data_IF_255707869788
#
_entry.id   IF_255707869788
#
_cell.length_a   1.000
_cell.length_b   1.000
_cell.length_c   1.000
_cell.angle_alpha   90.00
_cell.angle_beta   90.00
_cell.angle_gamma   90.00
#
_symmetry.space_group_name_H-M   'P 1'
#
loop_
_entity.id
_entity.type
_entity.pdbx_description
1 polymer ?
#
# COMPACT_ATOMS: atom_id res chain seq x y z
N UNK A 1 -10.28 28.79 8.56
CA UNK A 1 -9.76 28.37 9.70
C UNK A 1 -10.10 26.51 9.65
N UNK A 2 -11.44 26.05 9.25
CA UNK A 2 -11.24 24.75 9.42
C UNK A 2 -10.08 23.76 8.76
N UNK A 3 -9.72 24.24 7.19
CA UNK A 3 -8.78 23.97 7.25
C UNK A 3 -7.77 23.63 7.68
N UNK A 4 -7.20 24.79 8.55
CA UNK A 4 -5.93 24.78 9.30
C UNK A 4 -5.77 23.50 10.63
N UNK A 5 -7.13 23.88 10.84
CA UNK A 5 -7.79 22.70 12.19
C UNK A 5 -7.74 21.77 11.78
N UNK A 6 -8.01 20.91 10.82
CA UNK A 6 -8.14 19.40 10.13
C UNK A 6 -6.43 18.75 9.68
N UNK A 7 -5.56 19.88 9.24
CA UNK A 7 -4.21 20.25 9.04
C UNK A 7 -3.51 19.68 10.43
N UNK A 8 -3.65 20.26 11.40
CA UNK A 8 -2.93 20.51 12.46
C UNK A 8 -3.64 18.53 13.31
N UNK A 9 -5.02 18.51 13.40
CA UNK A 9 -4.79 16.97 13.66
C UNK A 9 -4.46 16.18 12.53
N UNK A 10 -4.48 16.26 11.79
CA UNK A 10 -3.72 15.26 11.02
C UNK A 10 -2.29 14.88 11.27
N UNK A 11 -1.17 16.33 11.29
CA UNK A 11 -0.18 15.95 11.76
C UNK A 11 0.06 15.30 13.55
N UNK A 12 -1.05 15.71 13.83
CA UNK A 12 -0.96 15.42 15.53
C UNK A 12 -1.48 13.69 15.24
N UNK A 13 -1.88 13.14 14.74
CA UNK A 13 -2.31 11.99 14.56
C UNK A 13 -1.55 11.02 14.08
N UNK A 14 -0.59 11.32 13.05
CA UNK A 14 0.45 10.95 11.96
C UNK A 14 1.48 11.09 12.89
N UNK A 15 1.79 11.95 14.23
CA UNK A 15 3.15 11.89 14.75
C UNK A 15 2.49 10.76 15.64
N UNK A 16 1.17 10.20 16.40
CA UNK A 16 0.84 8.76 17.41
C UNK A 16 1.31 8.32 16.26
N UNK A 17 0.56 8.11 15.22
CA UNK A 17 0.93 6.36 14.54
C UNK A 17 3.13 6.70 14.44
N UNK A 18 3.56 7.47 14.31
CA UNK A 18 5.23 7.00 13.98
C UNK A 18 5.17 6.86 15.49
N UNK A 19 4.92 7.39 16.72
CA UNK A 19 5.32 6.70 17.89
C UNK A 19 5.24 5.37 17.87
N UNK A 20 3.52 4.89 17.83
CA UNK A 20 3.73 3.03 17.98
C UNK A 20 3.98 2.83 16.99
N UNK A 21 4.54 3.10 15.63
CA UNK A 21 5.33 1.73 14.59
C UNK A 21 6.43 2.27 15.90
N UNK A 22 7.46 3.29 16.06
CA UNK A 22 8.38 3.10 16.66
C UNK A 22 8.95 2.30 17.95
N UNK A 23 7.38 2.18 18.55
CA UNK A 23 7.50 1.30 19.70
C UNK A 23 7.20 0.08 19.46
N UNK A 24 6.41 -0.75 18.48
CA UNK A 24 6.68 -1.99 17.52
C UNK A 24 8.27 -2.11 17.03
N UNK A 25 8.34 -1.51 16.67
CA UNK A 25 9.95 -1.76 16.28
C UNK A 25 11.06 -1.84 17.33
N UNK A 26 11.10 -0.83 18.48
CA UNK A 26 11.74 -0.88 19.50
C UNK A 26 11.39 -2.62 20.18
N UNK A 27 10.30 -3.28 20.22
CA UNK A 27 9.28 -4.39 21.07
C UNK A 27 9.66 -5.26 20.08
N UNK A 28 10.21 -5.38 18.91
CA UNK A 28 11.09 -6.61 18.03
C UNK A 28 9.65 -7.06 17.39
N UNK A 29 8.27 -6.29 17.51
CA UNK A 29 7.26 -7.36 16.37
C UNK A 29 7.66 -7.23 15.54
N UNK A 30 6.64 -8.71 14.90
CA UNK A 30 6.95 -9.10 13.08
C UNK A 30 6.43 -7.37 12.61
N UNK A 31 6.96 -8.03 11.43
CA UNK A 31 6.90 -6.98 10.78
C UNK A 31 5.21 -7.33 9.49
N UNK A 32 4.13 -8.21 9.71
CA UNK A 32 3.19 -8.23 9.27
C UNK A 32 2.39 -7.43 10.25
N UNK A 33 2.34 -7.80 11.86
CA UNK A 33 1.90 -6.52 12.67
C UNK A 33 1.89 -5.70 12.23
N UNK A 34 3.29 -4.89 12.61
CA UNK A 34 3.42 -3.23 12.04
C UNK A 34 2.60 -2.62 10.59
N UNK A 35 2.73 -3.27 9.35
CA UNK A 35 1.91 -3.24 8.51
C UNK A 35 0.29 -3.18 8.09
N UNK A 36 0.37 -4.19 9.51
CA UNK A 36 -1.41 -4.30 9.53
C UNK A 36 -1.68 -2.90 10.14
N UNK A 37 -0.91 -2.60 11.46
CA UNK A 37 -1.45 -1.20 12.23
C UNK A 37 -1.55 -0.21 11.22
N UNK A 38 -0.55 -0.06 10.32
CA UNK A 38 -0.44 1.45 9.53
C UNK A 38 -1.41 1.31 8.38
N UNK A 39 -1.83 -0.14 8.10
CA UNK A 39 -3.45 0.23 6.68
C UNK A 39 -4.20 0.46 8.12
N UNK A 40 -4.60 -0.41 8.88
CA UNK A 40 -5.76 -0.16 10.10
C UNK A 40 -5.92 1.59 10.24
N UNK A 41 -4.86 2.07 10.75
CA UNK A 41 -4.32 3.84 10.69
C UNK A 41 -5.22 4.35 9.66
N UNK A 42 -4.65 4.03 8.54
CA UNK A 42 -5.11 4.74 7.18
C UNK A 42 -6.42 4.84 6.96
N UNK A 43 -6.73 3.41 7.16
CA UNK A 43 -8.39 3.13 7.04
C UNK A 43 -9.25 4.01 8.25
N UNK A 44 -8.39 4.30 8.97
CA UNK A 44 -9.63 5.09 10.28
C UNK A 44 -9.34 6.39 9.94
N UNK A 45 -8.23 6.86 9.12
CA UNK A 45 -7.81 8.83 9.33
C UNK A 45 -8.37 9.20 7.74
N UNK A 46 -8.68 8.51 6.99
CA UNK A 46 -8.96 8.71 5.69
C UNK A 46 -10.69 9.15 5.65
N UNK A 47 -11.20 8.90 6.63
CA UNK A 47 -12.85 9.31 6.49
C UNK A 47 -13.86 8.75 5.77
N UNK A 48 -12.79 7.93 4.36
CA UNK A 48 -13.55 7.40 3.62
C UNK A 48 -13.80 5.60 3.72
N UNK A 49 -14.57 4.77 3.29
CA UNK A 49 -14.70 3.74 3.04
C UNK A 49 -13.47 2.79 1.99
N UNK A 50 -12.15 3.19 2.31
CA UNK A 50 -10.86 2.69 1.62
C UNK A 50 -10.63 1.46 2.07
N UNK A 51 -10.04 0.57 0.86
CA UNK A 51 -9.46 -0.66 1.26
C UNK A 51 -7.97 -0.68 0.47
N UNK A 52 -7.08 -1.16 1.36
CA UNK A 52 -5.80 -0.84 1.13
C UNK A 52 -4.82 -2.09 1.45
N UNK A 53 -3.80 -2.10 0.62
CA UNK A 53 -2.81 -3.25 0.89
C UNK A 53 -1.09 -2.32 0.71
N UNK A 54 -0.35 -3.51 1.52
CA UNK A 54 0.80 -3.06 1.07
C UNK A 54 1.71 -4.71 0.63
N UNK A 55 2.15 -4.90 -0.92
CA UNK A 55 2.29 -5.85 -1.49
C UNK A 55 4.14 -5.51 -1.51
N UNK A 56 5.17 -6.32 -1.07
CA UNK A 56 6.81 -6.84 -0.91
C UNK A 56 6.77 -7.48 -2.38
N UNK A 57 7.98 -6.40 -2.50
CA UNK A 57 8.73 -6.77 -3.45
C UNK A 57 9.84 -7.33 -3.58
N UNK A 58 9.86 -9.24 -4.53
CA UNK A 58 11.17 -9.89 -4.81
C UNK A 58 12.12 -9.48 -5.83
N UNK A 59 12.87 -8.60 -5.54
CA UNK A 59 13.52 -8.27 -6.04
C UNK A 59 14.53 -9.42 -7.30
N UNK A 60 14.58 -10.54 -7.07
CA UNK A 60 15.25 -12.04 -7.80
C UNK A 60 14.07 -12.12 -9.04
N UNK A 61 12.62 -12.45 -8.02
CA UNK A 61 11.62 -12.81 -9.26
C UNK A 61 10.60 -12.03 -10.07
N UNK A 62 10.68 -10.80 -9.38
CA UNK A 62 9.78 -9.73 -9.91
C UNK A 62 8.66 -9.62 -9.64
N UNK A 63 8.75 -10.33 -8.16
CA UNK A 63 7.48 -10.42 -8.22
C UNK A 63 6.67 -9.92 -7.05
N UNK A 64 5.59 -8.96 -6.47
CA UNK A 64 4.99 -9.13 -5.17
C UNK A 64 4.17 -9.93 -4.55
N UNK A 65 5.05 -9.79 -3.50
CA UNK A 65 3.96 -10.98 -2.49
C UNK A 65 3.34 -10.25 -0.96
N UNK A 66 1.74 -10.36 -0.74
CA UNK A 66 1.34 -10.04 0.18
C UNK A 66 1.87 -9.36 1.42
N UNK A 67 2.53 -8.48 1.90
CA UNK A 67 2.92 -7.90 3.14
C UNK A 67 1.80 -7.84 4.45
N UNK A 68 0.63 -6.85 3.82
CA UNK A 68 -0.44 -6.76 4.56
C UNK A 68 -1.66 -6.24 3.72
N UNK A 69 -3.26 -6.61 4.06
CA UNK A 69 -4.00 -6.18 3.30
C UNK A 69 -5.33 -6.30 4.41
N UNK A 70 -5.43 -5.73 5.68
CA UNK A 70 -6.70 -6.37 6.24
C UNK A 70 -8.06 -5.83 6.09
N UNK A 71 -7.94 -4.80 5.18
CA UNK A 71 -9.31 -4.79 4.88
C UNK A 71 -9.94 -5.29 3.13
N UNK A 72 -8.75 -5.71 2.65
CA UNK A 72 -9.30 -6.56 1.64
C UNK A 72 -9.35 -8.32 1.46
N UNK A 73 -10.54 -9.12 1.27
CA UNK A 73 -10.65 -9.96 1.13
C UNK A 73 -9.90 -11.33 0.69
N UNK A 74 -9.59 -12.10 1.60
CA UNK A 74 -8.40 -13.34 1.25
C UNK A 74 -8.60 -13.84 -0.14
N UNK A 75 -9.44 -13.76 -0.59
CA UNK A 75 -9.50 -15.07 -1.81
C UNK A 75 -8.82 -13.58 -3.19
N UNK A 76 -9.43 -12.69 -2.68
CA UNK A 76 -8.65 -11.52 -3.76
C UNK A 76 -6.99 -11.34 -3.50
N UNK A 77 -6.53 -11.04 -1.93
CA UNK A 77 -5.57 -11.29 -1.95
C UNK A 77 -4.51 -12.30 -2.08
N UNK A 78 -4.89 -13.74 -2.09
CA UNK A 78 -4.81 -15.26 -2.72
C UNK A 78 -4.37 -14.91 -4.18
N UNK A 79 -5.21 -14.85 -4.88
CA UNK A 79 -5.56 -14.45 -6.58
C UNK A 79 -3.99 -13.70 -7.01
N UNK A 80 -3.92 -12.54 -6.30
CA UNK A 80 -2.94 -11.37 -6.46
C UNK A 80 -1.57 -12.33 -5.63
N UNK A 81 -1.43 -12.41 -4.81
CA UNK A 81 0.35 -13.06 -3.99
C UNK A 81 0.71 -13.24 -5.75
N UNK A 82 2.49 -13.27 -5.26
CA UNK A 82 3.15 -13.91 -6.33
C UNK A 82 2.97 -13.00 -7.51
N UNK A 83 1.99 -12.30 -7.95
CA UNK A 83 2.20 -11.93 -9.16
C UNK A 83 3.30 -11.12 -9.68
N UNK A 84 3.48 -10.72 -10.91
CA UNK A 84 4.78 -10.73 -11.66
C UNK A 84 4.52 -8.99 -11.70
N UNK A 85 5.96 -7.90 -11.67
CA UNK A 85 5.68 -6.68 -12.13
C UNK A 85 5.69 -6.83 -13.35
N UNK A 86 5.12 -5.88 -14.01
CA UNK A 86 5.03 -5.45 -15.73
C UNK A 86 4.35 -4.83 -15.90
N UNK A 87 4.42 -4.48 -17.42
CA UNK A 87 4.11 -2.92 -17.94
C UNK A 87 2.52 -2.46 -17.63
N UNK A 88 1.70 -4.00 -17.82
CA UNK A 88 0.27 -3.93 -17.67
C UNK A 88 0.07 -5.22 -16.91
N UNK A 89 0.50 -4.58 -15.27
CA UNK A 89 0.20 -5.58 -13.77
C UNK A 89 -0.83 -5.19 -12.81
N UNK A 90 -2.07 -4.87 -13.47
CA UNK A 90 -2.71 -4.32 -12.66
C UNK A 90 -2.03 -2.75 -12.19
N UNK A 91 -2.13 -2.09 -11.17
CA UNK A 91 -1.37 -0.80 -10.25
C UNK A 91 -0.66 -1.09 -9.78
N UNK A 92 -0.45 -2.30 -8.75
CA UNK A 92 0.82 -2.23 -8.36
C UNK A 92 1.41 -2.94 -8.92
N UNK A 93 1.39 -3.79 -9.35
CA UNK A 93 3.18 -4.61 -10.25
C UNK A 93 3.44 -3.79 -11.86
N UNK A 94 2.88 -2.51 -12.19
CA UNK A 94 2.98 -1.31 -12.76
C UNK A 94 3.92 -0.35 -12.35
N UNK A 95 3.38 0.15 -11.05
CA UNK A 95 4.13 0.68 -10.52
C UNK A 95 5.75 0.41 -9.71
N UNK A 96 5.49 -1.00 -9.59
CA UNK A 96 6.68 -1.29 -9.26
C UNK A 96 7.99 -1.34 -10.22
N UNK A 97 7.05 -2.12 -11.73
CA UNK A 97 7.94 -1.98 -12.96
C UNK A 97 8.31 -0.27 -13.38
N UNK A 98 7.88 0.32 -13.29
CA UNK A 98 8.06 1.76 -13.77
C UNK A 98 9.18 2.31 -12.39
N UNK A 99 8.58 2.06 -11.37
CA UNK A 99 9.23 2.42 -10.35
C UNK A 99 8.61 4.03 -10.37
N UNK A 100 7.48 4.18 -10.22
CA UNK A 100 6.07 5.36 -10.46
C UNK A 100 5.09 4.45 -9.44
N UNK A 101 4.26 6.13 -9.06
CA UNK A 101 3.01 5.92 -8.56
C UNK A 101 2.24 5.66 -10.14
N UNK A 102 1.27 4.71 -10.03
CA UNK A 102 -0.18 4.41 -10.75
C UNK A 102 -1.00 4.83 -10.38
N UNK A 103 -1.86 5.54 -11.23
CA UNK A 103 -3.54 5.74 -10.58
C UNK A 103 -4.11 5.30 -11.63
N UNK A 104 -4.96 4.22 -11.16
CA UNK A 104 -6.12 3.99 -12.35
C UNK A 104 -7.60 4.52 -11.48
N UNK A 105 -7.74 5.40 -12.25
CA UNK A 105 -9.82 5.51 -11.36
C UNK A 105 -10.66 4.73 -11.94
N UNK A 106 -10.56 4.33 -13.06
CA UNK A 106 -11.93 3.25 -13.10
C UNK A 106 -11.06 2.14 -13.91
N UNK A 107 -11.34 0.73 -12.74
CA UNK A 107 -10.74 -0.75 -13.55
C UNK A 107 -11.28 -1.58 -14.47
N UNK A 108 -12.90 -0.61 -14.27
CA UNK A 108 -13.48 -1.62 -15.36
C UNK A 108 -13.37 -1.06 -16.65
N UNK A 109 -12.43 -0.21 -17.19
CA UNK A 109 -12.27 0.50 -18.55
C UNK A 109 -10.72 0.75 -18.69
N UNK A 110 -9.79 0.85 -17.72
CA UNK A 110 -8.40 0.78 -17.70
C UNK A 110 -7.41 -0.38 -18.37
N UNK A 111 -6.94 -0.39 -19.14
CA UNK A 111 -5.82 -1.32 -20.16
C UNK A 111 -4.97 -1.64 -19.11
N UNK A 112 -4.20 -1.50 -18.06
CA UNK A 112 -3.16 -1.80 -16.94
C UNK A 112 -4.23 -3.33 -16.28
N UNK A 113 -5.44 -3.31 -16.35
CA UNK A 113 -6.40 -3.47 -15.36
C UNK A 113 -6.86 -5.48 -16.51
N UNK A 114 -6.74 -5.74 -17.35
CA UNK A 114 -7.11 -6.63 -18.50
C UNK A 114 -7.24 -7.49 -18.25
N UNK A 115 -6.13 -8.66 -16.85
CA UNK A 115 -5.66 -9.40 -16.70
C UNK A 115 -6.29 -9.90 -14.98
N UNK A 116 -6.75 -8.81 -14.46
CA UNK A 116 -7.14 -8.26 -12.94
C UNK A 116 -8.49 -7.98 -12.65
N UNK A 117 -9.22 -7.69 -13.92
CA UNK A 117 -10.38 -7.18 -13.91
C UNK A 117 -11.35 -7.69 -13.18
N UNK A 118 -11.51 -8.77 -13.41
CA UNK A 118 -12.62 -9.83 -13.37
C UNK A 118 -12.80 -9.81 -12.31
N UNK A 119 -11.70 -10.40 -11.35
CA UNK A 119 -11.12 -10.63 -10.01
C UNK A 119 -11.49 -9.36 -9.09
N UNK A 120 -11.09 -8.31 -9.27
CA UNK A 120 -10.87 -7.05 -8.46
C UNK A 120 -12.52 -6.37 -8.81
N UNK A 121 -13.31 -6.57 -9.70
CA UNK A 121 -15.07 -5.94 -10.04
C UNK A 121 -15.82 -7.12 -9.07
N UNK A 122 -15.38 -8.25 -8.73
CA UNK A 122 -16.46 -9.41 -8.23
C UNK A 122 -16.03 -8.99 -6.53
N UNK A 123 -14.71 -8.46 -6.33
CA UNK A 123 -14.82 -8.53 -5.15
C UNK A 123 -15.26 -6.95 -4.46
N UNK A 124 -15.79 -5.55 -5.72
CA UNK A 124 -16.20 -4.27 -5.49
C UNK A 124 -15.17 -3.19 -5.69
N UNK A 125 -14.15 -3.68 -6.46
CA UNK A 125 -13.21 -2.62 -6.03
C UNK A 125 -13.13 -2.01 -7.54
N UNK A 126 -13.28 -0.75 -7.67
CA UNK A 126 -13.19 -0.14 -8.98
C UNK A 126 -12.60 0.80 -9.16
N UNK A 127 -11.48 1.37 -8.09
CA UNK A 127 -10.59 2.47 -8.19
C UNK A 127 -9.15 1.56 -7.63
N UNK A 128 -7.86 1.66 -8.26
CA UNK A 128 -7.01 1.38 -7.70
C UNK A 128 -5.84 2.56 -7.87
N UNK A 129 -4.86 2.92 -6.58
CA UNK A 129 -3.56 3.73 -6.88
C UNK A 129 -2.96 3.46 -6.10
N UNK A 130 -1.83 2.97 -6.51
CA UNK A 130 -0.54 2.26 -6.10
C UNK A 130 0.91 3.02 -6.30
N UNK A 131 1.26 3.43 -5.05
CA UNK A 131 2.65 4.04 -4.67
C UNK A 131 3.69 3.03 -4.46
N UNK A 132 4.83 2.92 -4.85
CA UNK A 132 5.94 2.53 -4.90
C UNK A 132 6.76 3.04 -3.34
N UNK A 133 7.10 1.66 -2.92
CA UNK A 133 8.16 2.01 -1.48
C UNK A 133 9.77 1.66 -1.83
N UNK A 134 9.90 3.48 -1.48
CA UNK A 134 11.50 2.55 -1.75
C UNK A 134 11.82 2.73 -0.17
N UNK A 135 13.23 2.11 0.07
CA UNK A 135 14.20 2.09 1.11
C UNK A 135 15.42 3.37 0.53
N UNK A 136 15.95 3.59 1.74
CA UNK A 136 17.23 4.48 2.08
C UNK A 136 18.21 5.06 0.49
N UNK A 137 18.37 3.57 0.04
CA UNK A 137 19.25 3.16 -1.06
C UNK A 137 18.40 3.40 -2.19
N UNK A 138 17.36 3.50 -2.01
CA UNK A 138 16.22 3.71 -3.37
C UNK A 138 16.01 2.13 -3.78
N UNK A 139 16.10 1.23 -3.42
CA UNK A 139 15.96 -0.36 -3.37
C UNK A 139 14.01 -0.02 -3.72
N UNK A 140 13.68 -0.79 -4.51
CA UNK A 140 12.21 -1.15 -4.83
C UNK A 140 11.78 -2.32 -3.43
N UNK A 141 11.41 -1.75 -2.11
CA UNK A 141 10.93 -2.63 -1.05
C UNK A 141 9.66 -3.05 -1.81
N UNK A 142 8.38 -2.53 -2.02
CA UNK A 142 7.39 -3.26 -2.70
C UNK A 142 6.07 -1.75 -2.86
N UNK A 143 5.12 -2.06 -2.97
CA UNK A 143 3.95 -0.99 -3.44
C UNK A 143 3.01 -1.29 -2.61
N UNK A 144 2.56 0.55 -1.90
CA UNK A 144 1.32 0.90 -1.23
C UNK A 144 0.36 1.15 -2.61
N UNK A 145 -1.23 0.52 -1.67
CA UNK A 145 -2.01 0.87 -2.45
C UNK A 145 -3.55 0.94 -1.92
N UNK A 146 -4.32 1.91 -2.35
CA UNK A 146 -5.61 2.52 -2.09
C UNK A 146 -6.59 1.98 -2.99
N UNK A 147 -7.63 1.14 -2.96
CA UNK A 147 -8.80 1.31 -3.82
C UNK A 147 -10.13 1.66 -3.14
N UNK A 148 -10.96 1.70 -3.62
CA UNK A 148 -12.39 2.16 -3.61
C UNK A 148 -13.48 1.49 -4.24
N UNK A 149 -14.80 1.38 -3.73
CA UNK A 149 -15.78 0.77 -4.30
C UNK A 149 -16.25 1.83 -5.35
N UNK A 150 -15.67 2.55 -5.45
CA UNK A 150 -16.27 3.82 -6.96
C UNK A 150 -14.78 4.11 -7.42
N UNK A 151 -15.09 4.49 -8.87
CA UNK A 151 -14.41 5.21 -9.68
C UNK A 151 -13.89 6.22 -9.20
N UNK A 152 -12.48 6.81 -8.81
CA UNK A 152 -12.15 7.99 -7.88
C UNK A 152 -10.62 8.39 -8.21
N UNK A 153 -10.07 9.35 -8.10
CA UNK A 153 -8.91 9.92 -8.04
C UNK A 153 -8.81 10.50 -7.03
N UNK A 154 -7.05 10.35 -6.54
CA UNK A 154 -6.46 11.16 -5.47
C UNK A 154 -6.96 12.54 -5.61
N UNK A 155 -7.08 12.94 -4.12
CA UNK A 155 -6.73 14.39 -3.98
C UNK A 155 -6.22 14.60 -3.33
N UNK A 156 -5.21 16.22 -3.05
CA UNK A 156 -4.04 16.44 -2.48
C UNK A 156 -3.88 15.97 -1.13
N UNK A 157 -5.08 16.33 -0.58
CA UNK A 157 -5.09 15.28 1.29
C UNK A 157 -4.29 13.67 0.81
N UNK A 158 -5.08 13.27 0.11
CA UNK A 158 -4.64 11.72 -0.46
C UNK A 158 -3.08 11.16 -0.54
N UNK A 159 -2.86 12.68 -1.23
CA UNK A 159 -1.26 12.01 -1.90
C UNK A 159 -0.76 12.21 -0.37
N UNK A 160 -0.88 13.52 0.21
CA UNK A 160 0.16 13.84 1.28
C UNK A 160 -0.18 12.44 2.39
N UNK A 161 -1.33 12.44 2.64
CA UNK A 161 -1.14 10.56 3.81
C UNK A 161 -0.66 9.76 3.15
N UNK A 162 -0.34 9.46 1.32
CA UNK A 162 0.40 8.27 0.65
C UNK A 162 1.52 8.60 0.90
N UNK A 163 2.03 10.10 1.06
CA UNK A 163 3.48 9.77 0.83
C UNK A 163 4.29 9.45 2.25
N UNK A 164 3.09 10.03 3.70
CA UNK A 164 4.03 9.83 4.99
C UNK A 164 4.03 8.27 5.06
N UNK A 165 2.85 7.68 4.54
CA UNK A 165 2.50 6.48 4.57
C UNK A 165 3.81 5.45 4.09
N UNK A 166 3.97 5.74 2.87
CA UNK A 166 4.82 5.16 2.17
C UNK A 166 6.52 5.36 3.06
N UNK A 167 6.92 6.66 3.49
CA UNK A 167 7.88 6.37 4.28
C UNK A 167 8.06 5.97 5.48
N UNK A 168 6.35 6.21 6.39
CA UNK A 168 7.20 5.16 7.45
C UNK A 168 6.93 3.55 7.38
N UNK A 169 6.16 2.93 6.11
CA UNK A 169 6.35 1.53 5.86
C UNK A 169 7.73 1.48 5.03
N UNK A 170 8.34 2.13 4.92
CA UNK A 170 9.43 1.80 4.16
C UNK A 170 10.73 1.74 5.78
N UNK A 171 10.73 2.63 6.43
CA UNK A 171 10.97 2.01 8.05
C UNK A 171 10.70 0.90 8.54
N UNK A 172 9.65 0.58 8.63
CA UNK A 172 9.07 -0.58 9.57
C UNK A 172 9.67 -1.77 8.64
N UNK A 173 9.95 -1.97 7.39
CA UNK A 173 10.33 -2.95 6.20
C UNK A 173 11.92 -2.44 6.69
N UNK A 174 12.42 -1.74 6.80
CA UNK A 174 13.99 -1.72 6.74
C UNK A 174 14.81 -2.25 8.22
N UNK A 175 13.55 -1.66 8.94
CA UNK A 175 13.74 -2.29 10.98
C UNK A 175 13.74 -3.60 10.90
N UNK A 176 12.76 -4.54 9.67
CA UNK A 176 12.43 -6.14 10.00
C UNK A 176 13.34 -6.49 8.35
N UNK A 177 13.83 -6.55 7.82
CA UNK A 177 14.97 -6.82 7.16
C UNK A 177 14.57 -8.56 6.63
N UNK A 178 14.87 -9.24 8.15
CA UNK A 178 14.23 -10.84 8.12
C UNK A 178 13.25 -11.05 8.25
N UNK A 179 12.27 -10.39 8.23
CA UNK A 179 10.78 -10.65 8.02
C UNK A 179 10.32 -10.80 6.71
N UNK A 180 10.65 -9.63 6.35
CA UNK A 180 10.75 -9.00 4.74
C UNK A 180 10.97 -10.18 4.01
N UNK A 181 12.65 -10.15 4.02
CA UNK A 181 12.88 -11.84 3.58
C UNK A 181 12.38 -12.89 3.69
N UNK A 182 12.06 -13.13 4.48
CA UNK A 182 10.95 -14.36 4.84
C UNK A 182 9.43 -14.35 4.10
N UNK A 183 8.75 -13.16 4.15
CA UNK A 183 8.05 -13.07 3.44
C UNK A 183 7.98 -12.97 1.89
N UNK A 184 8.83 -12.34 1.35
CA UNK A 184 9.04 -12.28 -0.04
C UNK A 184 9.98 -13.78 -0.61
N UNK A 185 10.57 -14.35 -0.02
CA UNK A 185 11.20 -15.78 0.05
C UNK A 185 12.68 -15.08 -0.48
N UNK A 186 13.69 -14.60 -0.10
CA UNK A 186 14.52 -14.15 -0.66
C UNK A 186 15.88 -14.80 0.00
#
# INVERSE_FOLDING_TARGET
>A
MENFDQDLLLSLNLQLLQSDVNAMIATEKDLKIILNEILKWIGYESKNDILTSILLYNKKTSQLYTGAAPSLPDRYCDAINGAKAGPVAGSCGTAAYFRKQVIVQNIATDPLWQDYKSLALVEGLHSCWSTPIFGANKELLGTFAIYYKEPRKPTPHDLQLIDEIVELTATAIESREKDFETIVGL
#
